data_IF_773953862055
#
_entry.id   IF_773953862055
#
_cell.length_a   1.000
_cell.length_b   1.000
_cell.length_c   1.000
_cell.angle_alpha   90.00
_cell.angle_beta   90.00
_cell.angle_gamma   90.00
#
_symmetry.space_group_name_H-M   'P 1'
#
loop_
_entity.id
_entity.type
_entity.pdbx_description
1 polymer ?
#
# COMPACT_ATOMS: atom_id res chain seq x y z
N UNK A 1 5.45 -13.51 3.30
CA UNK A 1 4.04 -12.77 4.10
C UNK A 1 3.04 -12.83 3.07
N UNK A 2 1.85 -13.00 4.11
CA UNK A 2 0.44 -13.01 3.28
C UNK A 2 0.16 -11.66 3.58
N UNK A 3 -1.15 -11.37 1.89
CA UNK A 3 -2.12 -9.87 2.36
C UNK A 3 -2.63 -9.89 3.77
N UNK A 4 -2.79 -11.07 4.19
CA UNK A 4 -3.75 -10.72 5.28
C UNK A 4 -2.25 -10.60 6.63
N UNK A 5 -1.29 -10.61 6.95
CA UNK A 5 -0.20 -10.45 7.97
C UNK A 5 -0.04 -8.84 7.48
N UNK A 6 -0.24 -8.25 5.95
CA UNK A 6 0.38 -6.96 6.15
C UNK A 6 -0.76 -5.73 6.37
N UNK A 7 -2.21 -6.65 5.77
CA UNK A 7 -3.44 -6.07 6.63
C UNK A 7 -3.52 -5.60 7.88
N UNK A 8 -3.33 -6.58 8.74
CA UNK A 8 -2.84 -7.18 10.44
C UNK A 8 -2.22 -5.93 10.70
N UNK A 9 -0.72 -5.76 10.15
CA UNK A 9 0.19 -4.79 10.55
C UNK A 9 -0.37 -2.96 10.53
N UNK A 10 -0.49 -3.43 8.97
CA UNK A 10 -1.05 -1.66 8.55
C UNK A 10 -1.93 -1.28 9.86
N UNK A 11 -3.18 -1.56 10.14
CA UNK A 11 -3.92 -1.49 11.39
C UNK A 11 -3.76 -1.42 12.83
N UNK A 12 -2.39 -1.44 12.70
CA UNK A 12 -1.97 -1.56 14.23
C UNK A 12 -0.73 -0.14 14.24
N UNK A 13 -1.30 0.75 13.02
CA UNK A 13 0.03 2.07 12.83
C UNK A 13 1.32 1.61 12.78
N UNK A 14 1.72 0.66 11.76
CA UNK A 14 3.01 0.15 11.08
C UNK A 14 2.90 1.05 10.08
N UNK A 15 3.62 1.42 9.56
CA UNK A 15 4.14 2.58 8.30
C UNK A 15 4.82 0.94 7.28
N UNK A 16 4.29 0.51 6.22
CA UNK A 16 4.42 -0.26 5.26
C UNK A 16 4.99 -0.57 3.85
N UNK A 17 6.06 -0.94 3.81
CA UNK A 17 6.77 -0.76 1.75
C UNK A 17 6.50 -1.93 1.38
N UNK A 18 5.82 -1.94 0.31
CA UNK A 18 5.28 -2.91 -0.50
C UNK A 18 6.53 -2.93 -1.84
N UNK A 19 7.62 -4.10 -1.74
CA UNK A 19 8.58 -4.20 -2.27
C UNK A 19 8.42 -4.46 -3.43
N UNK A 20 9.45 -4.85 -4.81
CA UNK A 20 9.07 -5.49 -6.01
C UNK A 20 9.19 -7.17 -5.75
N UNK A 21 9.54 -7.20 -5.11
CA UNK A 21 9.76 -8.73 -5.13
C UNK A 21 8.03 -9.32 -3.95
N UNK A 22 7.45 -8.78 -3.90
CA UNK A 22 5.86 -8.80 -3.00
C UNK A 22 5.16 -9.61 -3.73
N UNK A 23 4.10 -10.69 -3.28
CA UNK A 23 3.35 -11.21 -4.03
C UNK A 23 2.07 -10.40 -3.70
N UNK A 24 2.18 -9.50 -3.06
CA UNK A 24 0.88 -8.64 -2.87
C UNK A 24 -0.08 -8.45 -4.53
N UNK A 25 -1.35 -9.10 -4.08
CA UNK A 25 -2.20 -8.66 -5.28
C UNK A 25 -2.41 -7.18 -5.43
N UNK A 26 -2.91 -6.54 -6.49
CA UNK A 26 -3.14 -5.02 -6.62
C UNK A 26 -4.16 -4.64 -5.78
N UNK A 27 -5.07 -5.29 -5.50
CA UNK A 27 -6.47 -5.33 -4.70
C UNK A 27 -6.05 -5.09 -3.14
N UNK A 28 -5.36 -6.28 -3.01
CA UNK A 28 -4.79 -6.18 -1.48
C UNK A 28 -3.83 -5.07 -1.07
N UNK A 29 -3.10 -4.47 -1.95
CA UNK A 29 -2.25 -3.28 -1.93
C UNK A 29 -3.12 -2.17 -1.87
N UNK A 30 -3.82 -2.20 -2.43
CA UNK A 30 -5.08 -0.68 -2.61
C UNK A 30 -5.60 -0.89 -1.28
N UNK A 31 -6.25 -2.13 -0.60
CA UNK A 31 -6.51 -2.05 0.79
C UNK A 31 -5.51 -1.62 1.73
N UNK A 32 -4.41 -1.94 2.14
CA UNK A 32 -3.08 -1.74 2.73
C UNK A 32 -3.04 0.27 2.49
N UNK A 33 -3.36 0.59 1.21
CA UNK A 33 -3.25 2.00 0.80
C UNK A 33 -4.50 2.94 1.78
N UNK A 34 -5.90 2.42 1.34
CA UNK A 34 -6.86 2.92 1.87
C UNK A 34 -6.52 2.56 3.90
N UNK A 35 -6.43 1.67 4.43
CA UNK A 35 -6.38 1.66 5.81
C UNK A 35 -5.16 2.63 6.46
N UNK A 36 -4.13 2.72 5.55
CA UNK A 36 -2.88 3.09 6.05
C UNK A 36 -3.17 4.51 6.08
N UNK A 37 -4.18 5.35 4.91
CA UNK A 37 -4.90 6.82 4.54
C UNK A 37 -5.46 6.82 6.33
N UNK A 38 -6.58 5.80 6.22
CA UNK A 38 -7.49 6.13 7.69
C UNK A 38 -7.02 6.15 8.75
N UNK A 39 -5.70 5.77 8.52
CA UNK A 39 -5.70 5.88 10.30
C UNK A 39 -4.11 6.69 10.50
N UNK A 40 -3.69 7.38 9.22
CA UNK A 40 -2.49 8.26 9.11
C UNK A 40 -1.46 7.78 9.40
N UNK A 41 -1.00 6.59 8.71
CA UNK A 41 -0.01 6.05 8.46
C UNK A 41 0.36 5.83 7.17
N UNK A 42 2.10 6.03 7.12
CA UNK A 42 2.46 5.81 5.32
C UNK A 42 3.14 4.55 4.86
N UNK A 43 2.49 4.34 3.85
CA UNK A 43 2.83 3.46 2.48
C UNK A 43 3.99 3.61 1.68
N UNK A 44 4.84 2.84 1.12
CA UNK A 44 5.67 3.18 0.43
C UNK A 44 5.55 1.75 -0.64
N UNK A 45 4.83 2.61 -1.81
CA UNK A 45 4.66 1.17 -2.90
C UNK A 45 6.06 1.39 -4.09
N UNK A 46 6.63 -0.01 -3.83
CA UNK A 46 8.17 -0.08 -4.99
C UNK A 46 7.59 -0.93 -5.66
N UNK A 47 6.62 -1.54 -6.07
CA UNK A 47 6.02 -2.66 -6.89
C UNK A 47 5.61 -1.73 -8.17
N UNK A 48 5.67 -2.65 -9.37
CA UNK A 48 5.43 -2.17 -10.49
C UNK A 48 4.02 -2.69 -11.08
N UNK A 49 3.10 -2.58 -10.13
CA UNK A 49 1.62 -1.90 -10.75
C UNK A 49 1.36 -1.07 -11.91
N UNK A 50 0.01 -1.93 -12.35
CA UNK A 50 -0.44 -1.16 -13.68
C UNK A 50 -0.08 0.27 -13.46
N UNK A 51 -0.01 1.45 -14.18
CA UNK A 51 -0.38 2.63 -14.10
C UNK A 51 -1.83 3.32 -13.41
N UNK A 52 -2.72 2.63 -13.64
CA UNK A 52 -3.88 2.97 -13.70
C UNK A 52 -4.53 2.27 -11.81
N UNK A 53 -3.85 1.24 -11.65
CA UNK A 53 -4.24 0.99 -10.25
C UNK A 53 -2.89 1.79 -9.42
N UNK A 54 -1.65 2.27 -10.09
CA UNK A 54 -0.80 3.15 -9.15
C UNK A 54 -1.75 4.75 -8.60
N UNK A 55 -2.59 5.21 -9.52
CA UNK A 55 -3.22 6.72 -9.73
C UNK A 55 -4.35 5.79 -8.96
N UNK A 56 -5.14 5.02 -8.61
CA UNK A 56 -6.00 4.50 -8.07
C UNK A 56 -5.23 4.65 -6.34
N UNK A 57 -4.03 3.84 -5.77
CA UNK A 57 -3.63 4.08 -4.87
C UNK A 57 -3.10 5.35 -4.39
N UNK A 58 -2.73 6.28 -5.58
CA UNK A 58 -2.60 8.20 -5.06
C UNK A 58 -3.82 8.84 -4.89
N UNK A 59 -4.80 8.16 -5.37
CA UNK A 59 -6.14 9.15 -5.07
C UNK A 59 -6.50 9.03 -3.49
N UNK A 60 -6.42 7.76 -2.85
CA UNK A 60 -6.42 7.20 -1.78
C UNK A 60 -5.58 7.58 -0.54
N UNK A 61 -4.28 7.41 -1.03
CA UNK A 61 -3.59 7.08 -0.48
C UNK A 61 -3.11 8.73 0.11
N UNK A 62 -2.77 9.57 -1.21
CA UNK A 62 -2.52 10.76 -1.15
C UNK A 62 -1.22 11.03 -0.66
N UNK A 63 -0.77 11.80 0.30
CA UNK A 63 0.30 12.65 1.26
C UNK A 63 0.98 11.34 2.05
N UNK A 64 -0.25 10.45 2.59
CA UNK A 64 0.51 9.24 3.31
C UNK A 64 1.10 8.07 1.99
N UNK A 65 1.62 8.40 1.32
CA UNK A 65 1.83 7.06 0.08
C UNK A 65 3.18 7.90 -0.53
N UNK A 66 4.20 6.97 -1.05
CA UNK A 66 5.18 7.19 -1.62
C UNK A 66 5.12 6.05 -2.77
N UNK A 67 4.72 6.41 -3.75
CA UNK A 67 5.17 5.76 -5.11
C UNK A 67 7.11 5.60 -5.84
N UNK A 68 7.57 5.10 -5.44
CA UNK A 68 8.59 4.38 -6.35
C UNK A 68 8.57 4.33 -7.82
N UNK A 69 9.28 4.86 -8.61
CA UNK A 69 9.44 5.02 -10.45
C UNK A 69 10.51 4.25 -10.46
#
# INVERSE_FOLDING_TARGET
MYSTDAIALVKLGVNIEITKDSSLHPTDALEIVKIASEIGTHVTVKKNYHTDVLIEMAKIGRDHMTVAI
#
